data_IF_708216931867
#
_entry.id   IF_708216931867
#
_cell.length_a   1.000
_cell.length_b   1.000
_cell.length_c   1.000
_cell.angle_alpha   90.00
_cell.angle_beta   90.00
_cell.angle_gamma   90.00
#
_symmetry.space_group_name_H-M   'P 1'
#
loop_
_entity.id
_entity.type
_entity.pdbx_description
1 polymer ?
#
# COMPACT_ATOMS: atom_id res chain seq x y z
N UNK A 1 -11.10 -7.82 -8.53
CA UNK A 1 -11.35 -8.99 -7.51
C UNK A 1 -10.49 -9.98 -7.33
N UNK A 2 -9.80 -10.79 -7.92
CA UNK A 2 -9.18 -11.60 -8.30
C UNK A 2 -7.33 -10.99 -8.26
N UNK A 3 -6.94 -10.10 -8.55
CA UNK A 3 -6.12 -8.90 -8.64
C UNK A 3 -6.03 -8.76 -6.68
N UNK A 4 -6.85 -8.91 -6.50
CA UNK A 4 -6.27 -8.48 -4.71
C UNK A 4 -6.70 -9.65 -3.95
N UNK A 5 -7.11 -10.63 -4.42
CA UNK A 5 -6.66 -12.04 -3.58
C UNK A 5 -5.03 -12.62 -3.94
N UNK A 6 -4.54 -12.42 -5.11
CA UNK A 6 -3.26 -12.36 -5.68
C UNK A 6 -2.12 -11.88 -4.69
N UNK A 7 -2.44 -10.31 -4.55
CA UNK A 7 -1.69 -9.66 -3.56
C UNK A 7 -1.71 -10.14 -2.29
N UNK A 8 -3.00 -10.22 -1.65
CA UNK A 8 -2.88 -10.90 -0.33
C UNK A 8 -2.07 -12.22 -0.23
N UNK A 9 -2.57 -13.20 -1.23
CA UNK A 9 -2.03 -14.77 -1.01
C UNK A 9 -0.31 -14.26 -1.10
N UNK A 10 0.49 -13.09 -1.82
CA UNK A 10 1.41 -12.83 -1.70
C UNK A 10 2.46 -12.61 -0.51
N UNK A 11 1.72 -11.89 0.40
CA UNK A 11 2.31 -11.24 1.73
C UNK A 11 0.97 -11.74 2.55
N UNK A 12 0.53 -12.76 2.49
CA UNK A 12 -0.63 -13.45 3.45
C UNK A 12 -0.40 -12.97 4.94
N UNK A 13 0.89 -13.34 6.10
CA UNK A 13 0.94 -13.05 7.15
C UNK A 13 0.54 -11.37 7.46
N UNK A 14 1.41 -10.48 6.73
CA UNK A 14 1.75 -9.20 7.14
C UNK A 14 0.94 -8.24 6.01
N UNK A 15 -0.40 -8.49 5.06
CA UNK A 15 -0.56 -8.05 4.52
C UNK A 15 -1.97 -6.93 4.83
N UNK A 16 -2.65 -7.58 6.04
CA UNK A 16 -3.70 -6.47 6.58
C UNK A 16 -3.25 -5.79 7.60
N UNK A 17 -2.26 -6.14 7.98
CA UNK A 17 -1.45 -4.76 8.76
C UNK A 17 -0.80 -3.84 8.20
N UNK A 18 -0.11 -3.80 6.94
CA UNK A 18 0.42 -3.32 6.32
C UNK A 18 -0.51 -2.10 5.40
N UNK A 19 -1.39 -3.10 5.13
CA UNK A 19 -2.00 -2.49 4.04
C UNK A 19 -3.08 -1.47 5.01
N UNK A 20 -3.72 -1.61 6.31
CA UNK A 20 -4.61 -1.20 7.30
C UNK A 20 -3.54 -0.07 7.25
N UNK A 21 -2.05 0.17 7.53
CA UNK A 21 -1.34 1.25 7.42
C UNK A 21 -1.27 2.02 7.17
N UNK A 22 -0.59 1.87 5.96
CA UNK A 22 -0.74 2.16 4.57
C UNK A 22 -2.13 3.09 4.07
N UNK A 23 -3.24 2.98 4.30
CA UNK A 23 -4.29 3.46 3.86
C UNK A 23 -4.45 4.35 4.90
N UNK A 24 -4.29 4.17 6.24
CA UNK A 24 -4.67 5.19 7.68
C UNK A 24 -3.39 6.05 7.36
N UNK A 25 -2.67 6.39 6.74
CA UNK A 25 -1.42 7.33 6.52
C UNK A 25 -1.64 8.03 5.31
N UNK A 26 -2.20 7.34 4.36
CA UNK A 26 -2.70 8.08 2.69
C UNK A 26 -3.26 9.20 2.81
N UNK A 27 -3.22 10.52 3.17
CA UNK A 27 -4.12 11.60 3.96
C UNK A 27 -4.06 12.48 2.22
N UNK A 28 -3.26 11.94 1.37
CA UNK A 28 -3.19 12.52 0.01
C UNK A 28 -2.32 13.85 0.13
N UNK A 29 -1.51 13.78 1.37
CA UNK A 29 -0.36 14.57 1.14
C UNK A 29 0.95 14.28 0.97
N UNK A 30 0.65 12.96 1.46
CA UNK A 30 2.20 12.26 1.50
C UNK A 30 2.52 11.59 0.57
N UNK A 31 3.92 11.63 0.19
CA UNK A 31 4.36 10.34 -0.86
C UNK A 31 4.39 8.88 -0.41
N UNK A 32 4.23 8.06 -1.39
CA UNK A 32 4.26 6.41 -0.94
C UNK A 32 5.32 6.72 -0.22
N UNK A 33 6.44 6.99 -0.37
CA UNK A 33 8.00 6.51 0.83
C UNK A 33 7.92 6.67 2.28
N UNK A 34 6.94 8.53 2.41
CA UNK A 34 6.79 8.82 3.69
C UNK A 34 5.71 7.58 4.20
N UNK A 35 4.75 7.20 3.60
CA UNK A 35 4.14 6.30 4.09
C UNK A 35 4.42 4.48 4.09
N UNK A 36 5.64 4.46 3.00
CA UNK A 36 6.46 3.16 3.74
C UNK A 36 7.54 3.38 5.32
N UNK A 37 7.74 4.32 5.20
CA UNK A 37 8.32 4.66 6.70
C UNK A 37 8.05 5.24 8.05
N UNK A 38 6.62 5.39 7.50
CA UNK A 38 5.51 5.19 8.47
C UNK A 38 4.85 3.90 9.03
N UNK A 39 4.43 3.58 7.96
CA UNK A 39 4.46 1.88 7.95
C UNK A 39 5.42 1.19 9.08
N UNK A 40 6.92 1.54 8.12
CA UNK A 40 7.75 0.71 9.10
C UNK A 40 8.27 1.26 10.27
N UNK A 41 8.15 2.50 10.77
CA UNK A 41 8.22 2.84 12.25
C UNK A 41 6.69 2.35 13.84
N UNK A 42 5.58 2.08 12.99
CA UNK A 42 4.53 1.65 13.87
C UNK A 42 4.50 0.00 13.55
N UNK A 43 5.04 -0.71 12.52
CA UNK A 43 5.10 -1.73 12.73
C UNK A 43 6.08 -2.88 12.53
N UNK A 44 6.69 -2.27 12.45
CA UNK A 44 8.92 -2.86 12.31
C UNK A 44 8.93 -3.65 11.07
N UNK A 45 7.90 -3.44 9.97
CA UNK A 45 8.01 -4.43 8.84
C UNK A 45 7.89 -3.47 7.61
N UNK A 46 8.86 -3.45 6.49
CA UNK A 46 8.71 -2.81 5.03
C UNK A 46 8.56 -3.45 4.18
N UNK A 47 7.41 -3.45 3.58
CA UNK A 47 7.03 -4.21 2.15
C UNK A 47 6.75 -3.48 1.00
N UNK A 48 7.80 -2.07 0.38
CA UNK A 48 7.78 -1.32 -0.76
C UNK A 48 7.05 -1.67 -1.33
N UNK A 49 7.11 -2.82 -2.22
CA UNK A 49 6.74 -3.55 -3.68
C UNK A 49 5.59 -3.95 -3.17
N UNK A 50 4.88 -4.33 -1.95
CA UNK A 50 3.66 -4.55 -2.35
C UNK A 50 2.79 -3.17 -2.04
N UNK A 51 3.32 -2.25 -1.11
CA UNK A 51 2.59 -0.40 -1.24
C UNK A 51 3.02 -0.11 -2.67
N UNK A 52 3.40 -0.06 -3.35
CA UNK A 52 3.65 0.17 -4.74
C UNK A 52 2.68 -0.28 -5.77
N UNK A 53 2.56 -2.10 -5.72
CA UNK A 53 1.25 -2.75 -6.36
C UNK A 53 0.10 -2.48 -5.89
N UNK A 54 -0.22 -2.45 -4.13
CA UNK A 54 -1.53 -1.85 -4.22
C UNK A 54 -2.08 -0.82 -4.12
N UNK A 55 -1.05 0.55 -4.02
CA UNK A 55 -1.67 1.82 -4.38
C UNK A 55 -1.57 2.03 -6.10
N UNK A 56 -1.25 1.14 -7.06
CA UNK A 56 -1.06 1.72 -8.38
C UNK A 56 -2.63 0.39 -8.72
N UNK A 57 -3.31 -0.72 -7.81
CA UNK A 57 -4.18 -0.96 -7.66
C UNK A 57 -5.29 0.12 -7.67
N UNK A 58 -5.57 0.26 -6.54
CA UNK A 58 -6.32 1.53 -5.89
C UNK A 58 -6.46 2.95 -7.12
N UNK A 59 -5.38 3.21 -7.88
CA UNK A 59 -5.37 4.14 -8.73
C UNK A 59 -5.75 3.69 -10.15
N UNK A 60 -5.88 2.17 -10.34
CA UNK A 60 -6.19 1.88 -11.35
C UNK A 60 -7.85 1.52 -11.49
N UNK A 61 -8.72 1.25 -9.88
CA UNK A 61 -9.98 0.72 -9.29
C UNK A 61 -10.14 2.29 -9.14
N UNK A 62 -9.87 3.35 -9.63
CA UNK A 62 -10.33 5.46 -9.70
C UNK A 62 -10.41 5.46 -8.08
N UNK A 63 -9.96 4.24 -7.06
CA UNK A 63 -10.40 4.70 -5.74
C UNK A 63 -9.13 6.02 -4.76
N UNK A 64 -8.56 5.99 -5.93
CA UNK A 64 -7.15 7.31 -5.29
C UNK A 64 -6.53 7.62 -6.31
N UNK A 65 -6.60 9.08 -6.06
CA UNK A 65 -5.64 10.00 -7.26
C UNK A 65 -4.32 9.57 -7.26
N UNK A 66 -3.04 8.66 -7.52
CA UNK A 66 -1.79 8.24 -7.29
C UNK A 66 -1.29 9.05 -8.64
N UNK A 67 -0.13 9.84 -8.26
CA UNK A 67 0.89 9.84 -9.28
C UNK A 67 2.05 8.90 -9.23
N UNK A 68 1.89 7.87 -8.89
CA UNK A 68 2.89 6.45 -8.83
C UNK A 68 3.18 6.60 -10.53
N UNK A 69 3.75 7.38 -11.32
CA UNK A 69 4.87 7.32 -12.20
C UNK A 69 3.96 6.53 -13.41
N UNK A 70 3.76 7.06 -14.75
CA UNK A 70 3.64 6.97 -15.84
C UNK A 70 4.44 5.70 -16.46
#
# INVERSE_FOLDING_TARGET
REKYFELKKENAETFDLIRNLALYWADGKRKLSEIADLVELESGLRNTEFLVKYFNFLSKCKLIKSKIVK
#
